data_IF_674938297524
#
_entry.id   IF_674938297524
#
_cell.length_a   1.000
_cell.length_b   1.000
_cell.length_c   1.000
_cell.angle_alpha   90.00
_cell.angle_beta   90.00
_cell.angle_gamma   90.00
#
_symmetry.space_group_name_H-M   'P 1'
#
loop_
_entity.id
_entity.type
_entity.pdbx_description
1 polymer ?
#
# COMPACT_ATOMS: atom_id res chain seq x y z
N UNK A 1 11.68 -12.30 -20.39
CA UNK A 1 11.72 -10.67 -20.99
C UNK A 1 11.29 -9.85 -20.04
N UNK A 2 12.21 -8.98 -19.13
CA UNK A 2 11.77 -8.20 -17.83
C UNK A 2 11.16 -6.57 -18.59
N UNK A 3 9.97 -6.65 -19.09
CA UNK A 3 9.28 -5.17 -19.67
C UNK A 3 8.39 -4.83 -19.33
N UNK A 4 7.76 -3.61 -18.69
CA UNK A 4 6.85 -3.24 -18.18
C UNK A 4 6.54 -1.58 -19.06
N UNK A 5 4.97 -1.46 -18.90
CA UNK A 5 4.98 -0.18 -19.45
C UNK A 5 3.69 0.38 -18.80
N UNK A 6 3.79 1.94 -18.20
CA UNK A 6 2.78 2.66 -17.35
C UNK A 6 2.01 3.81 -18.13
N UNK A 7 1.08 4.15 -18.02
CA UNK A 7 0.97 5.62 -18.77
C UNK A 7 0.88 6.85 -18.17
N UNK A 8 1.09 7.44 -18.00
CA UNK A 8 0.73 8.73 -17.04
C UNK A 8 -0.25 9.33 -17.73
N UNK A 9 -1.15 9.58 -16.56
CA UNK A 9 -2.77 9.96 -17.09
C UNK A 9 -2.71 11.29 -17.10
N UNK A 10 -1.64 12.26 -17.01
CA UNK A 10 -1.75 13.86 -16.63
C UNK A 10 -1.23 14.27 -18.19
N UNK A 11 0.01 13.50 -18.80
CA UNK A 11 0.77 14.22 -19.39
C UNK A 11 0.34 13.24 -20.88
N UNK A 12 -0.60 12.01 -20.58
CA UNK A 12 -0.96 10.98 -21.83
C UNK A 12 0.33 10.43 -22.73
N UNK A 13 1.26 10.65 -21.12
CA UNK A 13 2.62 9.33 -22.03
C UNK A 13 2.59 8.19 -21.86
N UNK A 14 3.05 7.22 -22.82
CA UNK A 14 2.97 5.91 -22.58
C UNK A 14 4.96 5.75 -22.04
N UNK A 15 5.37 5.43 -21.05
CA UNK A 15 6.31 4.69 -20.28
C UNK A 15 6.90 3.58 -20.49
N UNK A 16 7.62 3.02 -20.81
CA UNK A 16 8.28 1.74 -20.91
C UNK A 16 9.56 1.34 -20.65
N UNK A 17 9.74 0.72 -19.39
CA UNK A 17 11.07 -0.02 -19.33
C UNK A 17 11.42 -1.54 -19.56
N UNK A 18 12.48 -1.43 -20.52
CA UNK A 18 12.87 -2.41 -20.60
C UNK A 18 14.40 -3.00 -19.89
N UNK A 19 14.20 -3.88 -18.98
CA UNK A 19 15.49 -3.93 -18.10
C UNK A 19 16.65 -4.54 -18.75
N UNK A 20 16.35 -5.90 -19.86
CA UNK A 20 16.92 -6.48 -20.21
C UNK A 20 17.59 -6.06 -21.57
N UNK A 21 16.91 -4.98 -22.16
CA UNK A 21 17.94 -3.98 -23.63
C UNK A 21 18.46 -2.57 -22.56
N UNK A 22 18.09 -2.32 -21.18
CA UNK A 22 18.39 -1.34 -20.65
C UNK A 22 18.03 0.22 -21.84
N UNK A 23 16.81 0.03 -21.82
CA UNK A 23 16.39 0.56 -22.54
C UNK A 23 15.23 1.63 -21.53
N UNK A 24 14.70 3.19 -21.74
CA UNK A 24 13.92 3.84 -21.15
C UNK A 24 13.22 4.53 -22.40
N UNK A 25 11.98 4.23 -22.64
CA UNK A 25 11.20 4.53 -23.71
C UNK A 25 10.07 5.66 -23.66
N UNK A 26 9.37 6.54 -24.70
CA UNK A 26 8.23 7.28 -23.88
C UNK A 26 8.07 7.28 -25.39
N UNK A 27 6.79 7.46 -25.50
CA UNK A 27 6.02 7.52 -27.07
C UNK A 27 4.59 8.58 -25.81
N UNK A 28 5.22 9.65 -26.96
CA UNK A 28 4.09 10.96 -26.70
C UNK A 28 3.59 11.02 -28.01
N UNK A 29 1.88 11.12 -27.87
CA UNK A 29 1.17 10.69 -29.24
C UNK A 29 1.98 9.68 -30.26
N UNK A 30 2.01 9.86 -31.43
CA UNK A 30 3.06 9.00 -32.30
C UNK A 30 4.22 9.24 -32.09
N UNK A 31 4.98 10.27 -31.92
CA UNK A 31 6.82 10.07 -31.50
C UNK A 31 7.13 9.09 -30.80
N UNK A 32 7.78 8.38 -30.83
CA UNK A 32 8.88 7.22 -29.98
C UNK A 32 10.14 8.20 -29.26
N UNK A 33 10.45 8.43 -28.44
CA UNK A 33 11.60 8.93 -27.94
C UNK A 33 12.67 7.53 -27.17
N UNK A 34 13.69 6.94 -27.23
CA UNK A 34 14.56 6.55 -26.26
C UNK A 34 16.09 6.66 -25.87
N UNK A 35 16.24 6.20 -24.83
CA UNK A 35 17.51 6.17 -24.19
C UNK A 35 18.39 5.05 -23.46
N UNK A 36 19.14 5.01 -23.79
CA UNK A 36 19.76 3.94 -22.96
C UNK A 36 20.42 4.31 -21.40
N UNK A 37 20.10 3.56 -20.59
CA UNK A 37 20.36 3.18 -18.74
C UNK A 37 21.45 2.64 -18.79
N UNK A 38 21.95 3.19 -17.71
CA UNK A 38 23.07 2.45 -16.73
C UNK A 38 22.31 1.24 -16.38
N UNK A 39 23.03 -0.13 -16.08
CA UNK A 39 22.88 -1.34 -15.43
C UNK A 39 22.00 -1.31 -14.01
N UNK A 40 22.24 -0.20 -13.18
CA UNK A 40 21.46 -0.68 -11.90
C UNK A 40 20.21 0.55 -11.92
N UNK A 41 20.37 1.67 -12.89
CA UNK A 41 19.23 2.66 -13.01
C UNK A 41 18.06 1.79 -13.93
N UNK A 42 18.04 0.97 -14.53
CA UNK A 42 17.33 0.20 -15.38
C UNK A 42 16.03 -0.69 -14.19
N UNK A 43 17.46 -1.24 -13.31
CA UNK A 43 16.86 -2.49 -12.43
C UNK A 43 16.16 -1.67 -11.25
N UNK A 44 16.38 -0.54 -11.06
CA UNK A 44 15.89 0.00 -10.57
C UNK A 44 14.67 0.75 -10.76
N UNK A 45 14.91 0.95 -12.07
CA UNK A 45 13.55 1.88 -12.74
C UNK A 45 12.09 0.98 -12.90
N UNK A 46 12.96 -0.37 -13.13
CA UNK A 46 11.89 -1.60 -13.39
C UNK A 46 11.24 -2.31 -12.32
N UNK A 47 12.05 -1.88 -10.88
CA UNK A 47 11.23 -2.41 -10.08
C UNK A 47 10.00 -1.67 -9.21
N UNK A 48 10.43 -0.29 -9.65
CA UNK A 48 9.44 0.76 -9.07
C UNK A 48 8.02 0.70 -9.96
N UNK A 49 8.19 0.37 -11.31
CA UNK A 49 7.26 0.34 -12.70
C UNK A 49 6.82 -1.20 -12.45
N UNK A 50 7.34 -2.23 -11.67
CA UNK A 50 6.48 -3.63 -11.97
C UNK A 50 5.51 -3.36 -10.51
N UNK A 51 6.18 -2.63 -9.46
CA UNK A 51 5.80 -2.55 -8.00
C UNK A 51 4.61 -1.33 -7.69
N UNK A 52 4.43 -0.46 -8.58
CA UNK A 52 3.79 0.56 -8.66
C UNK A 52 1.81 0.21 -8.70
N UNK A 53 1.44 0.61 -7.61
CA UNK A 53 1.30 1.92 -6.90
C UNK A 53 2.40 1.70 -5.19
N UNK A 54 2.88 0.74 -5.12
CA UNK A 54 3.60 0.22 -3.86
C UNK A 54 5.06 0.80 -3.73
N UNK A 55 5.84 1.53 -3.07
CA UNK A 55 6.71 2.23 -2.88
C UNK A 55 7.59 0.71 -2.77
N UNK A 56 8.83 1.24 -3.46
CA UNK A 56 10.06 0.32 -2.72
C UNK A 56 10.63 0.68 -1.60
N UNK A 57 10.92 -0.35 -0.71
CA UNK A 57 11.76 0.32 0.81
C UNK A 57 12.79 0.61 0.05
N UNK A 58 13.69 1.11 1.12
CA UNK A 58 14.92 2.06 1.55
C UNK A 58 15.93 0.83 1.26
N UNK A 59 15.55 -0.76 1.71
CA UNK A 59 16.48 -1.75 1.81
C UNK A 59 16.32 -2.69 0.67
N UNK A 60 15.43 -2.72 -0.06
CA UNK A 60 15.30 -2.95 -1.59
C UNK A 60 15.85 -2.33 -2.43
N UNK A 61 15.89 -0.50 -2.27
CA UNK A 61 16.55 0.06 -3.25
C UNK A 61 18.23 -0.11 -3.09
N UNK A 62 18.61 -0.30 -2.04
CA UNK A 62 19.92 -0.47 -1.27
C UNK A 62 20.39 -2.44 -2.00
N UNK A 63 19.71 -2.94 -2.09
CA UNK A 63 20.48 -4.08 -2.05
C UNK A 63 20.42 -4.68 -3.26
N UNK A 64 19.21 -3.59 -4.48
CA UNK A 64 19.77 -3.80 -6.02
C UNK A 64 20.93 -2.65 -6.37
N UNK A 65 20.93 -1.95 -5.54
CA UNK A 65 22.62 -0.78 -5.81
C UNK A 65 23.26 -1.91 -5.06
N UNK A 66 23.24 -2.80 -4.35
CA UNK A 66 24.71 -3.44 -3.93
C UNK A 66 24.82 -4.73 -5.11
N UNK A 67 23.80 -5.09 -5.67
CA UNK A 67 24.17 -6.17 -6.86
C UNK A 67 24.80 -5.66 -8.18
N UNK A 68 24.35 -4.34 -8.19
CA UNK A 68 24.94 -3.88 -9.32
C UNK A 68 26.68 -3.56 -9.06
N UNK A 69 27.02 -3.71 -7.73
CA UNK A 69 28.34 -3.34 -7.29
C UNK A 69 28.55 -1.69 -6.75
N UNK A 70 27.54 -1.18 -6.69
CA UNK A 70 27.74 0.47 -5.99
C UNK A 70 27.77 0.11 -4.18
N UNK A 71 28.52 1.33 -4.26
CA UNK A 71 28.49 1.21 -2.68
C UNK A 71 27.75 2.32 -1.91
N UNK A 72 27.23 1.29 -1.15
CA UNK A 72 25.52 1.86 -0.83
C UNK A 72 26.09 1.86 0.81
N UNK A 73 27.09 2.41 1.76
CA UNK A 73 27.44 2.62 3.15
C UNK A 73 26.42 3.17 4.31
N UNK A 74 24.99 4.39 3.58
CA UNK A 74 24.27 4.98 4.18
C UNK A 74 22.98 5.11 3.30
N UNK A 75 22.74 5.42 3.96
CA UNK A 75 21.21 6.30 2.96
C UNK A 75 21.29 7.24 2.56
N UNK A 76 21.88 7.96 3.00
CA UNK A 76 22.39 9.62 1.84
C UNK A 76 23.13 9.13 0.33
N UNK A 77 24.21 8.00 0.56
CA UNK A 77 24.52 7.80 -0.79
C UNK A 77 23.81 6.36 -1.48
N UNK A 78 22.02 6.17 -0.98
CA UNK A 78 21.57 5.70 -1.85
C UNK A 78 20.93 6.94 -2.49
N UNK A 79 20.04 7.67 -1.39
CA UNK A 79 19.25 8.91 -1.84
C UNK A 79 20.23 10.00 -3.80
N UNK A 80 21.55 9.88 -3.09
CA UNK A 80 22.23 10.36 -4.00
C UNK A 80 22.09 9.76 -5.16
N UNK A 81 22.13 8.60 -5.24
CA UNK A 81 22.05 7.58 -6.77
C UNK A 81 20.26 7.85 -7.01
N UNK A 82 19.76 7.68 -6.43
CA UNK A 82 18.01 8.32 -6.78
C UNK A 82 17.92 9.50 -7.30
N UNK A 83 18.64 10.27 -6.81
CA UNK A 83 19.04 12.04 -7.58
C UNK A 83 19.43 11.92 -8.60
N UNK A 84 20.84 11.02 -9.10
CA UNK A 84 21.14 10.89 -10.33
C UNK A 84 20.29 10.07 -11.34
N UNK A 85 19.47 9.46 -11.02
CA UNK A 85 18.18 8.63 -11.78
C UNK A 85 17.22 10.27 -11.98
N UNK A 86 17.07 10.75 -11.34
CA UNK A 86 15.99 11.71 -11.17
C UNK A 86 16.32 12.51 -12.22
N UNK A 87 17.96 12.83 -12.25
CA UNK A 87 18.11 14.19 -12.96
C UNK A 87 18.42 13.88 -14.26
N UNK A 88 19.13 12.77 -14.43
CA UNK A 88 19.34 11.63 -16.25
C UNK A 88 18.12 11.59 -16.51
N UNK A 89 16.49 11.31 -16.31
CA UNK A 89 15.54 11.21 -16.66
C UNK A 89 14.86 12.89 -16.88
N UNK A 90 15.00 13.82 -16.15
CA UNK A 90 14.84 14.80 -16.35
C UNK A 90 15.31 15.41 -17.21
N UNK A 91 16.42 15.44 -17.61
CA UNK A 91 17.60 15.81 -19.00
C UNK A 91 17.01 15.59 -20.06
N UNK A 92 16.27 14.05 -20.02
CA UNK A 92 15.46 12.97 -21.32
C UNK A 92 14.75 13.65 -21.52
N UNK A 93 13.72 13.89 -20.42
CA UNK A 93 12.22 14.38 -21.11
C UNK A 93 12.20 15.48 -19.60
N UNK A 94 12.21 16.74 -19.73
CA UNK A 94 11.55 17.76 -18.95
C UNK A 94 10.12 17.48 -18.10
N UNK A 95 9.43 16.95 -18.75
CA UNK A 95 8.02 16.57 -18.01
C UNK A 95 7.68 15.77 -16.84
N UNK A 96 9.63 15.02 -16.93
CA UNK A 96 9.29 13.63 -15.65
C UNK A 96 9.90 13.97 -14.73
N UNK A 97 10.49 14.66 -14.68
CA UNK A 97 11.47 15.94 -12.97
C UNK A 97 10.89 14.58 -12.09
N UNK A 98 9.42 15.26 -11.55
CA UNK A 98 8.80 14.67 -10.63
C UNK A 98 8.37 13.02 -10.60
N UNK A 99 9.30 12.51 -11.56
CA UNK A 99 8.56 10.74 -11.96
C UNK A 99 8.84 9.87 -10.68
N UNK A 100 9.95 10.44 -9.94
CA UNK A 100 10.62 10.05 -8.33
C UNK A 100 10.38 10.63 -7.65
N UNK A 101 8.97 9.92 -6.77
CA UNK A 101 8.85 10.82 -5.14
C UNK A 101 9.47 9.78 -4.46
N UNK A 102 9.97 10.38 -3.10
CA UNK A 102 10.60 9.96 -1.85
C UNK A 102 9.42 10.12 -0.87
N UNK A 103 8.64 9.08 -0.33
CA UNK A 103 8.31 9.15 1.36
C UNK A 103 8.91 8.54 2.11
N UNK A 104 9.28 9.68 3.34
CA UNK A 104 10.34 10.00 3.80
C UNK A 104 9.86 8.16 5.20
N UNK A 105 10.58 7.92 5.14
CA UNK A 105 10.48 6.52 6.08
C UNK A 105 9.93 5.11 5.70
N UNK A 106 9.53 5.20 4.38
CA UNK A 106 8.52 4.14 3.37
C UNK A 106 9.33 3.65 2.56
N UNK A 107 10.16 4.75 1.37
CA UNK A 107 10.53 4.45 0.57
C UNK A 107 10.44 5.28 -0.71
N UNK A 108 10.76 4.83 -2.07
CA UNK A 108 10.43 5.64 -3.08
C UNK A 108 9.30 4.87 -4.06
N UNK A 109 8.47 5.88 -4.56
CA UNK A 109 7.80 5.89 -5.79
C UNK A 109 7.67 6.32 -6.91
N UNK A 110 6.81 5.67 -7.93
CA UNK A 110 5.87 6.82 -8.64
C UNK A 110 4.68 7.66 -8.49
N UNK A 111 4.71 8.81 -8.83
CA UNK A 111 3.41 9.28 -8.58
C UNK A 111 2.24 8.70 -8.80
N UNK A 112 1.05 8.84 -8.23
CA UNK A 112 -0.24 7.97 -8.80
C UNK A 112 -1.05 8.14 -9.72
N UNK A 113 -0.65 9.26 -10.42
CA UNK A 113 -0.89 9.56 -11.98
C UNK A 113 -0.70 8.27 -12.59
N UNK A 114 0.37 7.51 -12.79
CA UNK A 114 0.83 6.12 -13.24
C UNK A 114 -0.06 5.30 -13.28
N UNK A 115 -0.49 4.65 -14.47
CA UNK A 115 -1.75 3.83 -14.57
C UNK A 115 -1.25 2.42 -15.63
N UNK A 116 -1.33 0.84 -15.63
CA UNK A 116 -1.33 -0.19 -16.49
C UNK A 116 -2.11 0.40 -17.32
N UNK A 117 -1.14 0.53 -18.51
CA UNK A 117 -1.70 -0.14 -19.85
C UNK A 117 -3.19 -0.37 -19.82
N UNK A 118 -3.66 -1.63 -19.18
CA UNK A 118 -5.03 -2.17 -19.53
C UNK A 118 -5.81 -1.53 -18.46
N UNK A 119 -5.52 -0.72 -17.69
CA UNK A 119 -6.11 0.13 -16.69
C UNK A 119 -6.93 1.08 -16.90
N UNK A 120 -6.80 2.03 -18.05
CA UNK A 120 -7.29 2.54 -19.16
C UNK A 120 -8.14 2.50 -19.08
N UNK A 121 -9.34 2.43 -18.96
CA UNK A 121 -10.82 1.97 -19.31
C UNK A 121 -11.35 3.07 -19.53
N UNK A 122 -12.04 3.76 -20.54
CA UNK A 122 -12.96 5.06 -21.03
C UNK A 122 -13.76 5.41 -19.85
N UNK A 123 -13.56 6.73 -19.45
CA UNK A 123 -14.05 7.48 -18.79
C UNK A 123 -15.91 7.80 -18.57
N UNK A 124 -16.13 6.76 -18.95
CA UNK A 124 -17.69 6.54 -19.19
C UNK A 124 -18.55 5.34 -18.42
N UNK A 125 -18.76 5.32 -17.16
CA UNK A 125 -19.65 4.54 -16.58
C UNK A 125 -19.43 3.18 -16.45
N UNK A 126 -18.13 3.15 -15.72
CA UNK A 126 -17.86 1.99 -15.34
C UNK A 126 -17.69 1.53 -13.73
N UNK A 127 -18.65 1.04 -13.39
CA UNK A 127 -18.67 0.22 -11.91
C UNK A 127 -17.61 -0.33 -12.17
N UNK A 128 -16.34 0.05 -11.37
CA UNK A 128 -15.11 -0.76 -10.83
C UNK A 128 -16.12 -2.20 -9.58
N UNK A 129 -15.99 -3.28 -9.92
CA UNK A 129 -16.60 -4.62 -9.17
C UNK A 129 -15.20 -5.30 -8.88
N UNK A 130 -14.39 -4.90 -8.03
CA UNK A 130 -13.17 -5.02 -7.81
C UNK A 130 -13.50 -6.11 -6.47
N UNK A 131 -13.31 -7.70 -7.87
CA UNK A 131 -13.83 -8.79 -7.08
C UNK A 131 -12.93 -9.37 -5.71
N UNK A 132 -11.50 -8.65 -6.27
CA UNK A 132 -10.38 -8.51 -5.25
C UNK A 132 -10.87 -8.36 -3.39
N UNK A 133 -10.85 -6.58 -3.51
CA UNK A 133 -11.40 -5.77 -2.57
C UNK A 133 -12.54 -6.59 -1.80
N UNK A 134 -13.82 -7.18 -2.44
CA UNK A 134 -14.84 -7.40 -2.10
C UNK A 134 -14.41 -8.96 -1.14
N UNK A 135 -13.57 -10.07 -1.60
CA UNK A 135 -13.11 -10.92 -0.99
C UNK A 135 -12.27 -10.70 -0.06
N UNK A 136 -11.63 -9.27 0.07
CA UNK A 136 -10.70 -9.00 1.37
C UNK A 136 -12.10 -8.23 2.31
N UNK A 137 -12.72 -7.77 1.67
CA UNK A 137 -13.73 -6.90 2.79
C UNK A 137 -14.72 -8.45 3.57
N UNK A 138 -14.97 -9.70 2.74
CA UNK A 138 -15.34 -10.50 3.12
C UNK A 138 -14.42 -11.44 4.07
N UNK A 139 -13.52 -11.71 4.08
CA UNK A 139 -12.61 -11.97 5.20
C UNK A 139 -11.98 -11.28 5.92
N UNK A 140 -11.99 -9.89 5.80
CA UNK A 140 -12.28 -8.76 6.84
C UNK A 140 -13.30 -9.58 8.34
N UNK A 141 -14.56 -9.55 7.41
CA UNK A 141 -15.72 -9.62 7.79
C UNK A 141 -15.55 -11.19 8.95
N UNK A 142 -15.18 -11.85 8.02
CA UNK A 142 -14.48 -13.26 8.93
C UNK A 142 -13.66 -12.98 10.16
N UNK A 143 -12.73 -12.38 9.97
CA UNK A 143 -12.07 -11.88 11.05
C UNK A 143 -13.04 -11.04 12.49
N UNK A 144 -13.73 -10.37 12.22
CA UNK A 144 -14.19 -9.67 12.88
C UNK A 144 -15.17 -10.43 14.29
N UNK A 145 -16.05 -11.36 13.23
CA UNK A 145 -16.56 -12.31 13.60
C UNK A 145 -15.79 -13.69 14.91
N UNK A 146 -14.48 -13.90 14.11
CA UNK A 146 -13.45 -14.85 14.82
C UNK A 146 -12.83 -13.40 16.53
N UNK A 147 -13.16 -12.44 15.95
CA UNK A 147 -12.38 -11.53 16.91
C UNK A 147 -13.55 -11.15 18.32
N UNK A 148 -14.71 -11.58 18.11
CA UNK A 148 -15.63 -11.28 18.79
C UNK A 148 -16.18 -12.59 19.63
N UNK A 149 -15.56 -13.53 19.24
CA UNK A 149 -15.94 -15.13 19.64
C UNK A 149 -14.46 -14.85 20.63
N UNK A 150 -13.41 -14.50 20.36
CA UNK A 150 -12.11 -14.24 20.99
C UNK A 150 -12.21 -13.73 22.37
N UNK A 151 -12.95 -12.67 21.54
CA UNK A 151 -13.21 -11.51 23.12
C UNK A 151 -14.18 -12.20 24.33
N UNK A 152 -15.32 -12.77 23.63
CA UNK A 152 -15.85 -13.77 24.59
C UNK A 152 -15.53 -14.41 25.30
N UNK A 153 -14.43 -15.54 25.35
CA UNK A 153 -13.33 -16.11 25.59
C UNK A 153 -12.62 -15.50 26.43
N UNK A 154 -12.11 -14.36 26.51
CA UNK A 154 -10.81 -13.49 27.13
C UNK A 154 -11.73 -13.40 28.69
N UNK A 155 -10.80 -12.99 29.38
CA UNK A 155 -10.87 -12.49 30.92
C UNK A 155 -10.55 -11.11 30.55
N UNK A 156 -10.94 -10.05 31.75
CA UNK A 156 -10.07 -8.51 31.69
C UNK A 156 -9.23 -8.89 33.34
N UNK A 157 -8.33 -8.34 32.82
CA UNK A 157 -7.03 -8.48 34.11
C UNK A 157 -6.63 -7.28 34.25
N UNK A 158 -6.54 -6.58 35.42
CA UNK A 158 -5.65 -5.56 35.68
C UNK A 158 -4.59 -5.21 35.24
N UNK A 159 -3.47 -4.48 35.31
CA UNK A 159 -2.65 -3.89 34.53
C UNK A 159 -1.81 -2.54 35.49
N UNK A 160 -0.88 -2.15 35.15
CA UNK A 160 -0.37 -0.46 35.68
C UNK A 160 -0.90 0.45 35.14
N UNK A 161 -1.11 0.01 34.09
CA UNK A 161 -1.83 0.72 32.87
C UNK A 161 -3.44 1.36 33.20
N UNK A 162 -4.38 0.27 33.60
CA UNK A 162 -5.25 -0.21 33.60
C UNK A 162 -6.23 -1.89 33.33
N UNK A 163 -7.20 -1.52 32.86
CA UNK A 163 -8.29 -3.09 32.89
C UNK A 163 -7.91 -3.33 31.27
N UNK A 164 -6.97 -4.61 30.89
CA UNK A 164 -6.87 -5.42 29.64
C UNK A 164 -7.38 -6.42 29.72
N UNK A 165 -7.58 -6.85 28.08
CA UNK A 165 -8.20 -8.35 28.03
C UNK A 165 -6.59 -9.42 28.17
N UNK A 166 -7.01 -10.56 29.13
CA UNK A 166 -6.06 -11.32 28.65
C UNK A 166 -6.21 -12.40 27.28
N UNK A 167 -4.88 -12.01 26.50
CA UNK A 167 -4.86 -12.31 25.43
C UNK A 167 -3.97 -13.78 25.25
N UNK A 168 -3.85 -14.34 26.06
CA UNK A 168 -2.80 -15.37 26.32
C UNK A 168 -3.26 -16.72 25.96
N UNK A 169 -4.74 -16.64 26.14
CA UNK A 169 -5.46 -17.75 26.32
C UNK A 169 -5.68 -17.88 24.38
N UNK A 170 -5.80 -16.95 23.39
CA UNK A 170 -5.95 -16.57 21.99
C UNK A 170 -4.68 -15.89 21.59
N UNK A 171 -3.48 -16.03 21.84
CA UNK A 171 -2.18 -15.49 21.46
C UNK A 171 -2.30 -15.87 19.95
N UNK A 172 -1.95 -17.20 20.02
CA UNK A 172 -1.82 -17.59 18.43
C UNK A 172 -2.42 -18.09 17.66
N UNK A 173 -3.79 -17.65 17.68
CA UNK A 173 -4.89 -17.33 16.78
C UNK A 173 -4.72 -15.49 16.86
N UNK A 174 -4.76 -15.00 17.46
CA UNK A 174 -4.28 -13.72 17.11
C UNK A 174 -3.50 -13.42 16.00
N UNK A 175 -2.48 -13.91 16.39
CA UNK A 175 -0.92 -13.40 15.32
C UNK A 175 -1.21 -14.33 14.14
N UNK A 176 -1.90 -15.81 13.59
CA UNK A 176 -2.47 -15.85 12.81
C UNK A 176 -3.19 -14.93 11.62
N UNK A 177 -4.34 -14.57 12.46
CA UNK A 177 -5.42 -13.49 11.90
C UNK A 177 -4.84 -12.24 11.84
N UNK A 178 -4.18 -11.54 12.08
CA UNK A 178 -3.29 -10.35 12.03
C UNK A 178 -2.81 -10.62 10.92
N UNK A 179 -2.00 -11.75 10.36
CA UNK A 179 -1.17 -12.42 8.78
C UNK A 179 -2.22 -11.78 8.38
N UNK A 180 -3.28 -12.77 7.89
CA UNK A 180 -4.60 -12.72 7.34
C UNK A 180 -5.01 -11.03 7.00
N UNK A 181 -4.96 -10.12 8.02
CA UNK A 181 -5.21 -8.89 7.44
C UNK A 181 -4.50 -8.01 7.31
N UNK A 182 -3.38 -8.57 7.33
CA UNK A 182 -1.95 -7.46 6.46
C UNK A 182 -2.26 -8.19 5.20
N UNK A 183 -2.61 -9.61 4.64
CA UNK A 183 -2.95 -9.61 3.12
C UNK A 183 -4.08 -8.78 2.72
N UNK A 184 -5.14 -8.93 3.51
CA UNK A 184 -5.98 -8.19 2.92
C UNK A 184 -6.03 -6.05 2.89
N UNK A 185 -5.17 -5.98 3.66
CA UNK A 185 -4.54 -4.88 4.04
C UNK A 185 -3.78 -4.13 2.99
N UNK A 186 -3.29 -4.66 2.37
CA UNK A 186 -2.57 -4.71 0.93
C UNK A 186 -3.24 -4.91 0.03
N UNK A 187 -4.12 -5.98 -0.53
CA UNK A 187 -5.00 -5.68 -1.21
C UNK A 187 -6.10 -4.46 -1.38
N UNK A 188 -6.42 -4.22 -0.03
CA UNK A 188 -7.23 -2.88 -0.40
C UNK A 188 -6.48 -1.67 -0.49
N UNK A 189 -5.40 -1.26 -0.03
CA UNK A 189 -4.20 -0.39 -0.50
C UNK A 189 -3.71 -0.31 -1.75
N UNK A 190 -3.08 -1.44 -2.55
CA UNK A 190 -2.42 -1.73 -3.48
C UNK A 190 -3.61 -1.23 -4.77
N UNK A 191 -5.15 -1.15 -4.44
CA UNK A 191 -5.88 -0.76 -5.56
C UNK A 191 -6.59 0.62 -5.66
N UNK A 192 -6.36 1.45 -3.92
CA UNK A 192 -7.30 2.22 -3.86
C UNK A 192 -5.45 3.50 -3.75
N UNK A 193 -4.68 2.97 -3.81
CA UNK A 193 -3.43 3.75 -4.21
C UNK A 193 -3.30 4.08 -5.91
N UNK A 194 -4.01 3.56 -6.53
CA UNK A 194 -4.41 3.83 -8.18
C UNK A 194 -5.18 4.81 -8.44
N UNK A 195 -6.14 5.60 -6.96
CA UNK A 195 -7.07 6.64 -7.24
C UNK A 195 -6.58 7.88 -6.75
N UNK A 196 -6.67 8.77 -7.46
CA UNK A 196 -6.40 10.31 -7.09
C UNK A 196 -6.37 11.20 -5.91
N UNK A 197 -7.44 10.44 -5.40
CA UNK A 197 -8.21 10.98 -3.88
C UNK A 197 -7.57 10.36 -2.62
N UNK A 198 -5.95 11.20 -2.28
CA UNK A 198 -5.27 11.53 -0.78
C UNK A 198 -5.62 11.07 0.02
N UNK A 199 -7.31 11.77 -0.07
CA UNK A 199 -7.67 11.97 1.74
C UNK A 199 -8.44 10.51 2.24
N UNK A 200 -9.33 10.66 0.79
CA UNK A 200 -10.03 8.68 0.90
C UNK A 200 -9.00 8.13 1.07
N UNK A 201 -7.33 8.17 0.74
CA UNK A 201 -6.52 7.00 1.08
C UNK A 201 -6.24 7.10 2.44
N UNK A 202 -5.99 8.03 2.66
CA UNK A 202 -5.02 8.33 4.38
C UNK A 202 -6.88 8.04 5.32
N UNK A 203 -7.78 8.28 4.96
CA UNK A 203 -9.16 7.32 5.87
C UNK A 203 -9.21 5.91 5.91
N UNK A 204 -9.39 5.41 4.50
CA UNK A 204 -9.07 4.19 4.58
C UNK A 204 -7.68 3.35 5.36
N UNK A 205 -6.47 3.74 5.57
CA UNK A 205 -5.55 3.43 6.06
C UNK A 205 -5.93 3.34 7.81
N UNK A 206 -6.32 4.49 7.51
CA UNK A 206 -6.77 4.69 9.52
C UNK A 206 -7.64 3.78 10.01
N UNK A 207 -9.03 3.35 9.09
CA UNK A 207 -9.46 2.62 9.43
C UNK A 207 -9.27 1.18 9.51
N UNK A 208 -8.69 0.98 8.44
CA UNK A 208 -7.95 -0.66 8.71
C UNK A 208 -6.68 -0.65 9.44
N UNK A 209 -6.12 0.14 10.17
CA UNK A 209 -5.30 0.06 11.34
C UNK A 209 -5.96 0.20 12.48
N UNK A 210 -7.32 1.13 12.81
CA UNK A 210 -8.58 0.73 14.06
C UNK A 210 -8.72 -0.53 13.84
N UNK A 211 -9.10 -1.04 12.75
CA UNK A 211 -9.51 -2.91 12.85
C UNK A 211 -8.82 -3.87 12.99
N UNK A 212 -7.38 -3.44 12.73
CA UNK A 212 -6.33 -4.25 13.05
C UNK A 212 -6.20 -4.35 14.75
N UNK A 213 -6.24 -3.44 15.69
CA UNK A 213 -6.08 -3.10 16.56
C UNK A 213 -7.40 -3.51 17.20
N UNK A 214 -8.21 -3.60 16.92
CA UNK A 214 -9.33 -4.57 17.30
C UNK A 214 -9.52 -6.06 17.33
N UNK A 215 -8.78 -6.62 15.91
CA UNK A 215 -8.74 -7.83 15.69
C UNK A 215 -7.17 -8.32 16.31
N UNK A 216 -6.76 -7.61 16.58
CA UNK A 216 -5.63 -7.67 17.98
C UNK A 216 -6.01 -7.47 19.30
N UNK A 217 -7.02 -7.23 19.43
CA UNK A 217 -7.22 -7.38 21.08
C UNK A 217 -6.68 -6.13 21.64
N UNK A 218 -6.14 -5.10 20.73
CA UNK A 218 -4.91 -4.66 21.81
C UNK A 218 -5.75 -2.97 22.29
N UNK A 219 -6.51 -2.91 23.82
CA UNK A 219 -7.10 -1.96 24.41
C UNK A 219 -6.93 -2.32 25.77
N UNK A 220 -7.00 -0.85 26.21
CA UNK A 220 -6.53 -0.82 27.65
C UNK A 220 -7.88 -0.03 28.12
N UNK A 221 -8.27 -0.16 29.19
CA UNK A 221 -9.39 1.05 29.80
C UNK A 221 -8.65 1.67 31.21
N UNK A 222 -9.39 2.60 31.48
CA UNK A 222 -8.88 3.25 32.86
C UNK A 222 -9.46 2.90 33.79
N UNK A 223 -10.69 2.72 33.42
CA UNK A 223 -11.79 2.48 34.01
C UNK A 223 -12.40 0.65 34.64
N UNK A 224 -12.31 0.33 35.99
CA UNK A 224 -12.68 -1.26 35.69
C UNK A 224 -13.86 -1.09 34.60
N UNK A 225 -14.08 -2.35 34.05
CA UNK A 225 -15.03 -2.57 33.58
C UNK A 225 -15.33 -4.14 33.29
N UNK A 226 -16.77 -4.57 33.25
CA UNK A 226 -16.97 -6.04 32.92
C UNK A 226 -16.69 -6.92 31.89
N UNK A 227 -16.51 -8.10 31.52
CA UNK A 227 -16.20 -8.63 30.33
C UNK A 227 -17.83 -8.51 29.72
N UNK A 228 -18.87 -8.11 30.03
CA UNK A 228 -20.04 -7.92 29.41
C UNK A 228 -20.23 -7.20 28.53
N UNK A 229 -19.77 -5.86 29.37
CA UNK A 229 -19.20 -4.51 28.76
C UNK A 229 -17.88 -4.02 27.64
N UNK A 230 -16.97 -4.72 28.37
CA UNK A 230 -15.92 -4.92 27.40
C UNK A 230 -16.82 -5.59 25.86
N UNK A 231 -16.93 -7.19 26.03
CA UNK A 231 -17.67 -7.24 24.62
C UNK A 231 -18.79 -6.56 23.64
N UNK A 232 -19.69 -6.21 24.72
CA UNK A 232 -20.75 -4.84 23.92
C UNK A 232 -20.01 -3.91 23.23
N UNK A 233 -19.12 -3.01 23.83
CA UNK A 233 -18.67 -2.30 23.81
C UNK A 233 -17.80 -2.27 22.28
N UNK A 234 -16.26 -3.78 22.28
CA UNK A 234 -15.76 -4.22 21.17
C UNK A 234 -16.74 -4.19 19.97
N UNK A 235 -18.52 -5.15 20.01
CA UNK A 235 -19.09 -5.46 18.95
C UNK A 235 -19.49 -4.16 18.72
N UNK A 236 -19.70 -2.89 18.88
CA UNK A 236 -20.57 -1.65 18.85
C UNK A 236 -19.04 -1.01 17.88
N UNK A 237 -17.93 -0.85 18.74
CA UNK A 237 -17.05 -0.27 17.85
C UNK A 237 -16.43 -0.77 16.50
N UNK A 238 -15.68 -2.43 16.62
CA UNK A 238 -15.85 -2.98 15.19
C UNK A 238 -16.45 -3.25 14.07
N UNK A 239 -17.37 -2.90 14.41
CA UNK A 239 -18.67 -2.85 13.85
C UNK A 239 -18.70 -1.55 13.18
N UNK A 240 -18.69 -0.87 13.72
CA UNK A 240 -18.81 0.80 13.47
C UNK A 240 -17.82 1.17 12.51
N UNK A 241 -16.58 0.55 12.82
CA UNK A 241 -15.22 0.99 11.83
C UNK A 241 -15.04 0.48 10.32
N UNK A 242 -15.77 -1.16 10.65
CA UNK A 242 -16.06 -1.81 9.62
C UNK A 242 -16.93 -1.51 8.53
N UNK A 243 -18.15 -0.96 9.23
CA UNK A 243 -18.98 -0.63 8.12
C UNK A 243 -18.39 1.09 7.06
N UNK A 244 -17.89 1.92 8.61
CA UNK A 244 -17.58 2.83 7.96
C UNK A 244 -16.19 2.74 6.71
N UNK A 245 -15.50 1.34 6.54
CA UNK A 245 -14.70 1.20 5.59
C UNK A 245 -15.90 1.04 4.66
N UNK A 246 -16.52 0.23 4.29
CA UNK A 246 -17.12 -0.24 3.24
C UNK A 246 -18.08 0.64 2.74
N UNK A 247 -18.44 1.61 3.17
CA UNK A 247 -18.86 2.80 2.82
C UNK A 247 -18.26 3.67 2.20
N UNK A 248 -17.02 4.14 2.60
CA UNK A 248 -15.93 4.15 1.68
C UNK A 248 -15.01 3.62 0.91
N UNK A 249 -14.96 2.45 0.89
CA UNK A 249 -14.83 2.15 -0.43
C UNK A 249 -15.46 2.21 -1.25
N UNK A 250 -16.71 1.85 -0.84
CA UNK A 250 -17.98 2.05 -2.44
C UNK A 250 -18.09 3.28 -2.77
N UNK A 251 -18.10 4.53 -2.04
CA UNK A 251 -18.24 5.88 -2.69
C UNK A 251 -16.52 6.13 -3.38
N UNK A 252 -15.54 5.15 -3.60
CA UNK A 252 -14.31 5.25 -4.41
C UNK A 252 -15.17 4.47 -5.22
N UNK A 253 -15.76 3.35 -5.51
CA UNK A 253 -16.27 2.48 -6.40
C UNK A 253 -16.93 3.40 -7.50
N UNK A 254 -17.82 4.05 -6.93
CA UNK A 254 -18.63 5.14 -7.79
C UNK A 254 -18.54 6.26 -8.25
N UNK A 255 -17.01 6.76 -7.96
CA UNK A 255 -16.50 8.20 -8.42
C UNK A 255 -15.18 7.76 -9.58
#
# INVERSE_FOLDING_TARGET
>A
MKFISLVDTKNQNVITIDEDSLILRIKINEQVKETRLKPYMASVLYEMFSKHPIPLPYEQITEILRQHHLIVSDLMRMHRRLSEIRLFIAQFHPNLDDIILNTRGVGYSLPLRFKNLHQIEPKENIKFKNQEINKAIEALHGLILDAIDMTSKSKIIYSPLGYIMNREPVKQIIVEKISIFNECEQIILKEIRTHEAEFISLRIAYLLVKLKTFIGLARISEYPISEAQWLDWFKQEVWLFFDQLKNLIRSVENL
#
